data_IF_777576450801
#
_entry.id   IF_777576450801
#
_cell.length_a   1.000
_cell.length_b   1.000
_cell.length_c   1.000
_cell.angle_alpha   90.00
_cell.angle_beta   90.00
_cell.angle_gamma   90.00
#
_symmetry.space_group_name_H-M   'P 1'
#
loop_
_entity.id
_entity.type
_entity.pdbx_description
1 polymer ?
#
# COMPACT_ATOMS: atom_id res chain seq x y z
N UNK A 1 45.56 18.80 -48.42
CA UNK A 1 45.21 17.18 -48.07
C UNK A 1 44.79 17.62 -46.37
N UNK A 2 43.50 16.83 -46.33
CA UNK A 2 43.11 16.98 -45.01
C UNK A 2 43.28 16.52 -43.76
N UNK A 3 42.95 17.55 -42.37
CA UNK A 3 43.70 17.34 -41.60
C UNK A 3 42.50 16.40 -40.29
N UNK A 4 43.25 15.54 -39.94
CA UNK A 4 42.38 15.03 -38.86
C UNK A 4 42.10 15.38 -37.68
N UNK A 5 40.70 16.03 -37.50
CA UNK A 5 40.74 16.56 -36.12
C UNK A 5 40.09 15.51 -35.09
N UNK A 6 41.00 15.43 -34.66
CA UNK A 6 40.92 14.77 -32.43
C UNK A 6 39.54 15.21 -32.08
N UNK A 7 38.55 14.48 -31.97
CA UNK A 7 37.43 14.94 -31.00
C UNK A 7 37.45 14.63 -29.45
N UNK A 8 38.19 15.61 -28.98
CA UNK A 8 38.57 15.39 -27.58
C UNK A 8 36.37 15.18 -26.75
N UNK A 9 36.46 14.13 -26.24
CA UNK A 9 34.88 13.93 -25.56
C UNK A 9 34.70 15.20 -24.52
N UNK A 10 34.10 15.63 -24.78
CA UNK A 10 33.88 16.81 -23.68
C UNK A 10 32.92 16.04 -22.54
N UNK A 11 33.55 15.89 -21.44
CA UNK A 11 32.14 14.95 -20.18
C UNK A 11 31.34 16.06 -19.51
N UNK A 12 30.39 15.57 -20.06
CA UNK A 12 28.84 15.95 -19.81
C UNK A 12 28.67 16.01 -18.47
N UNK A 13 28.15 17.07 -17.84
CA UNK A 13 28.28 17.42 -16.21
C UNK A 13 27.10 16.07 -15.90
N UNK A 14 26.66 15.21 -15.16
CA UNK A 14 25.94 14.39 -14.78
C UNK A 14 24.78 15.01 -13.96
N UNK A 15 23.71 14.28 -14.55
CA UNK A 15 22.21 14.57 -13.67
C UNK A 15 22.66 15.35 -11.91
N UNK A 16 22.19 16.44 -12.09
CA UNK A 16 22.14 16.90 -10.94
C UNK A 16 21.54 16.40 -9.89
N UNK A 17 20.24 15.63 -10.57
CA UNK A 17 19.36 14.95 -9.44
C UNK A 17 19.46 13.58 -8.62
N UNK A 18 20.95 13.03 -9.09
CA UNK A 18 21.59 12.26 -8.32
C UNK A 18 22.00 12.40 -7.00
N UNK A 19 21.99 13.62 -6.46
CA UNK A 19 22.24 14.29 -5.12
C UNK A 19 20.84 14.92 -4.71
N UNK A 20 19.82 14.58 -5.02
CA UNK A 20 18.63 14.98 -4.46
C UNK A 20 17.98 14.16 -3.50
N UNK A 21 18.17 12.80 -3.36
CA UNK A 21 18.35 12.20 -1.93
C UNK A 21 19.35 11.35 -1.69
N UNK A 22 19.59 11.65 0.01
CA UNK A 22 20.25 11.18 0.83
C UNK A 22 19.64 9.92 0.95
N UNK A 23 20.11 8.15 0.56
CA UNK A 23 19.82 7.06 0.47
C UNK A 23 19.51 7.70 2.21
N UNK A 24 18.51 7.44 2.96
CA UNK A 24 18.36 6.90 4.49
C UNK A 24 19.43 5.79 4.40
N UNK A 25 20.60 6.14 5.60
CA UNK A 25 21.79 5.25 5.95
C UNK A 25 21.18 3.93 6.74
N UNK A 26 19.88 3.45 6.53
CA UNK A 26 19.18 2.54 7.08
C UNK A 26 18.28 1.54 5.58
N UNK A 27 18.87 1.68 4.65
CA UNK A 27 19.12 0.74 3.30
C UNK A 27 19.40 -0.34 4.12
N UNK A 28 18.38 -1.67 4.19
CA UNK A 28 19.53 -2.73 4.63
C UNK A 28 20.15 -3.20 3.22
N UNK A 29 21.26 -3.56 3.29
CA UNK A 29 22.12 -4.76 2.48
C UNK A 29 21.72 -5.96 2.26
N UNK A 30 21.48 -5.96 0.37
CA UNK A 30 20.52 -7.15 -0.22
C UNK A 30 22.34 -8.26 0.11
N UNK A 31 21.37 -9.22 1.02
CA UNK A 31 22.61 -10.30 1.12
C UNK A 31 21.79 -11.47 -0.24
N UNK A 32 20.65 -11.35 -0.19
CA UNK A 32 20.24 -12.31 -1.44
C UNK A 32 19.81 -11.72 -2.71
N UNK A 33 20.02 -12.21 -3.75
CA UNK A 33 19.14 -11.83 -5.01
C UNK A 33 17.22 -11.69 -4.44
N UNK A 34 16.96 -12.73 -3.93
CA UNK A 34 15.49 -12.48 -3.40
C UNK A 34 14.93 -11.36 -2.80
N UNK A 35 15.86 -10.61 -1.84
CA UNK A 35 15.90 -9.42 -0.76
C UNK A 35 15.36 -8.15 -1.82
N UNK A 36 15.48 -7.87 -2.81
CA UNK A 36 14.98 -7.28 -3.82
C UNK A 36 13.19 -7.66 -4.11
N UNK A 37 13.37 -8.99 -4.20
CA UNK A 37 11.51 -9.33 -4.50
C UNK A 37 10.59 -9.45 -3.51
N UNK A 38 11.04 -8.88 -1.81
CA UNK A 38 10.05 -9.10 -1.37
C UNK A 38 9.13 -8.15 -0.94
N UNK A 39 7.62 -8.12 -0.74
CA UNK A 39 7.10 -6.94 -0.05
C UNK A 39 7.43 -6.22 0.72
N UNK A 40 6.82 -5.09 0.69
CA UNK A 40 7.44 -4.72 2.30
C UNK A 40 6.67 -4.65 3.47
N UNK A 41 5.51 -4.79 3.22
CA UNK A 41 4.53 -5.10 4.18
C UNK A 41 3.55 -6.48 4.28
N UNK A 42 3.00 -6.48 5.00
CA UNK A 42 1.39 -7.58 5.18
C UNK A 42 0.39 -6.86 6.03
N UNK A 43 -0.64 -7.62 5.40
CA UNK A 43 -2.02 -6.81 6.69
C UNK A 43 -2.57 -8.65 6.65
N UNK A 44 -3.85 -8.23 7.53
CA UNK A 44 -4.77 -9.13 7.69
C UNK A 44 -5.76 -8.17 8.23
N UNK A 45 -6.71 -8.09 7.81
CA UNK A 45 -8.16 -8.00 7.86
C UNK A 45 -9.46 -8.79 8.75
N UNK A 46 -9.66 -8.37 9.60
CA UNK A 46 -10.87 -9.51 10.47
C UNK A 46 -12.10 -8.59 10.48
N UNK A 47 -12.80 -8.95 9.52
CA UNK A 47 -14.62 -8.40 9.84
C UNK A 47 -15.52 -9.65 10.37
N UNK A 48 -16.29 -9.65 10.91
CA UNK A 48 -17.35 -10.34 11.23
C UNK A 48 -16.69 -11.92 11.99
N UNK A 49 -15.48 -11.96 12.04
CA UNK A 49 -15.17 -13.73 12.19
C UNK A 49 -14.48 -13.96 11.23
N UNK A 50 -14.66 -13.41 10.12
CA UNK A 50 -13.20 -13.63 8.48
C UNK A 50 -12.35 -12.99 8.60
N UNK A 51 -11.30 -13.55 8.67
CA UNK A 51 -10.16 -13.07 8.58
C UNK A 51 -9.18 -13.34 6.73
N UNK A 52 -9.27 -11.93 6.43
CA UNK A 52 -8.54 -11.26 4.93
C UNK A 52 -7.26 -11.64 4.90
N UNK A 53 -6.17 -12.02 4.21
CA UNK A 53 -4.69 -11.66 4.10
C UNK A 53 -4.25 -11.36 2.97
N UNK A 54 -3.36 -10.07 2.73
CA UNK A 54 -2.67 -9.94 1.13
C UNK A 54 -0.82 -9.13 2.09
N UNK A 55 -0.16 -9.35 1.20
CA UNK A 55 0.88 -8.50 0.78
C UNK A 55 0.99 -7.41 -0.26
N UNK A 56 1.31 -6.43 0.53
CA UNK A 56 1.77 -5.61 -0.55
C UNK A 56 1.87 -5.70 -1.76
N UNK A 57 0.86 -4.80 -3.31
CA UNK A 57 1.39 -5.26 -4.15
C UNK A 57 2.58 -4.54 -4.76
N UNK A 58 3.29 -5.43 -5.50
CA UNK A 58 4.70 -5.69 -6.06
C UNK A 58 4.49 -4.84 -7.74
N UNK A 59 3.61 -5.44 -8.34
CA UNK A 59 3.31 -5.79 -9.50
C UNK A 59 3.62 -4.05 -10.58
N UNK A 60 3.86 -4.17 -11.46
CA UNK A 60 4.04 -2.91 -12.06
C UNK A 60 2.48 -1.93 -12.44
N UNK A 61 1.80 -2.91 -12.59
CA UNK A 61 0.17 -2.19 -12.56
C UNK A 61 -0.47 -2.41 -11.70
N UNK A 62 -1.31 -1.17 -11.05
CA UNK A 62 -1.82 -0.75 -10.08
C UNK A 62 -2.92 -1.91 -9.76
N UNK A 63 -3.26 -1.99 -8.81
CA UNK A 63 -4.48 -3.48 -8.07
C UNK A 63 -5.73 -2.91 -8.84
N UNK A 64 -6.93 -3.37 -9.01
CA UNK A 64 -8.04 -3.62 -9.63
C UNK A 64 -8.56 -3.00 -8.27
N UNK A 65 -8.68 -2.12 -7.66
CA UNK A 65 -9.71 -1.38 -6.61
C UNK A 65 -11.01 -1.52 -6.90
N UNK A 66 -11.85 -1.84 -5.81
CA UNK A 66 -13.14 -1.40 -5.73
C UNK A 66 -13.86 0.21 -6.28
N UNK A 67 -14.86 0.13 -6.71
CA UNK A 67 -14.77 1.73 -7.30
C UNK A 67 -15.05 2.21 -6.35
N UNK A 68 -15.36 2.33 -5.28
CA UNK A 68 -15.64 3.21 -3.64
C UNK A 68 -14.44 3.37 -2.73
N UNK A 69 -13.20 2.60 -2.84
CA UNK A 69 -12.09 2.72 -2.48
C UNK A 69 -11.37 3.75 -3.40
N UNK A 70 -11.22 3.77 -4.83
CA UNK A 70 -10.83 4.12 -6.16
C UNK A 70 -11.03 5.99 -5.63
N UNK A 71 -12.86 5.98 -5.61
CA UNK A 71 -13.12 6.96 -5.64
C UNK A 71 -12.72 8.05 -4.55
N UNK A 72 -12.68 7.42 -3.03
CA UNK A 72 -12.09 8.15 -2.19
C UNK A 72 -10.43 8.45 -2.15
N UNK A 73 -9.41 6.96 -2.89
CA UNK A 73 -8.39 7.60 -3.60
C UNK A 73 -7.69 9.07 -3.98
N UNK A 74 -8.68 8.90 -4.95
CA UNK A 74 -9.15 9.75 -6.16
C UNK A 74 -9.18 11.46 -5.58
N UNK A 75 -9.67 11.24 -4.47
CA UNK A 75 -10.30 12.88 -3.82
C UNK A 75 -9.01 13.32 -2.82
N UNK A 76 -8.07 12.12 -2.29
CA UNK A 76 -7.13 12.74 -1.18
C UNK A 76 -6.65 13.67 -2.05
N UNK A 77 -6.12 14.89 -0.92
CA UNK A 77 -5.57 15.87 -1.09
C UNK A 77 -3.97 15.83 -0.94
N UNK A 78 -3.09 16.17 -1.15
CA UNK A 78 -1.68 16.04 -1.68
C UNK A 78 -1.09 15.67 0.07
N UNK A 79 -1.58 16.43 0.93
CA UNK A 79 -0.88 15.94 2.65
C UNK A 79 -1.18 15.00 3.24
N UNK A 80 -2.10 14.00 2.77
CA UNK A 80 -3.08 12.77 2.41
C UNK A 80 -2.56 11.51 1.40
N UNK A 81 -1.93 12.03 0.25
CA UNK A 81 -1.49 11.25 -0.55
C UNK A 81 0.19 11.05 -0.02
N UNK A 82 0.27 9.47 -0.53
CA UNK A 82 2.24 8.96 -0.41
C UNK A 82 2.30 8.32 -0.66
N UNK A 83 3.51 7.99 -1.76
CA UNK A 83 3.93 7.45 -2.69
C UNK A 83 3.31 6.13 -3.70
N UNK A 84 3.00 5.04 -2.80
CA UNK A 84 2.48 4.20 -2.74
C UNK A 84 0.63 4.25 -2.75
N UNK A 85 0.50 5.00 -2.80
CA UNK A 85 -1.47 5.65 -2.70
C UNK A 85 -1.87 3.83 -3.85
N UNK A 86 -2.77 3.08 -2.73
CA UNK A 86 -3.47 1.75 -3.69
C UNK A 86 -2.91 0.76 -3.77
N UNK A 87 -1.77 0.66 -3.51
CA UNK A 87 -0.82 -0.07 -3.80
C UNK A 87 -0.68 -1.41 -2.01
N UNK A 88 -0.93 -0.25 -1.06
CA UNK A 88 -0.67 -1.02 0.15
C UNK A 88 -2.15 -2.10 0.31
N UNK A 89 -1.28 -3.02 1.38
CA UNK A 89 -2.46 -4.33 1.52
C UNK A 89 -3.79 -3.68 2.22
N UNK A 90 -3.89 -2.78 2.73
CA UNK A 90 -5.51 -2.39 3.21
C UNK A 90 -6.13 -2.17 2.23
N UNK A 91 -5.47 -0.94 1.20
CA UNK A 91 -6.80 -0.74 0.42
C UNK A 91 -7.29 -1.94 -0.78
N UNK A 92 -6.14 -3.11 -0.99
CA UNK A 92 -6.59 -4.13 -1.22
C UNK A 92 -7.61 -5.27 -0.51
N UNK A 93 -7.19 -4.88 0.63
CA UNK A 93 -8.03 -5.66 1.32
C UNK A 93 -9.66 -5.48 1.77
N UNK A 94 -9.61 -4.02 1.63
CA UNK A 94 -10.85 -3.09 1.56
C UNK A 94 -11.80 -3.18 0.42
N UNK A 95 -10.58 -3.35 -0.96
CA UNK A 95 -11.63 -3.79 -2.38
C UNK A 95 -11.96 -5.20 -2.29
N UNK A 96 -10.59 -6.14 -1.96
CA UNK A 96 -11.68 -7.28 -2.20
C UNK A 96 -12.64 -7.70 -1.45
N UNK A 97 -12.68 -7.66 0.30
CA UNK A 97 -13.50 -7.44 0.90
C UNK A 97 -15.65 -6.50 0.68
N UNK A 98 -15.16 -5.69 -0.12
CA UNK A 98 -16.10 -4.97 -0.70
C UNK A 98 -16.58 -5.62 -2.08
N UNK A 99 -15.95 -6.30 -2.96
CA UNK A 99 -16.41 -6.95 -4.04
C UNK A 99 -16.83 -7.80 -3.61
N UNK A 100 -16.33 -8.70 -2.50
CA UNK A 100 -17.12 -10.04 -2.38
C UNK A 100 -18.44 -9.83 -1.55
N UNK A 101 -18.50 -8.34 -0.84
CA UNK A 101 -19.94 -8.12 -0.40
C UNK A 101 -21.07 -7.91 -1.45
N UNK A 102 -21.02 -6.90 -2.27
CA UNK A 102 -21.30 -6.97 -3.56
C UNK A 102 -21.73 -8.38 -4.34
N UNK A 103 -20.55 -9.30 -3.94
CA UNK A 103 -20.72 -10.66 -5.17
C UNK A 103 -21.43 -11.74 -3.96
N UNK A 104 -22.28 -11.09 -3.27
CA UNK A 104 -23.24 -11.64 -2.14
C UNK A 104 -24.36 -11.15 -2.52
N UNK A 105 -24.56 -10.09 -2.84
CA UNK A 105 -25.98 -9.09 -2.88
C UNK A 105 -26.82 -10.31 -3.83
N UNK A 106 -28.38 -9.91 -3.50
CA UNK A 106 -29.13 -10.48 -4.93
C UNK A 106 -29.03 -9.69 -5.99
N UNK A 107 -29.81 -10.60 -7.34
CA UNK A 107 -29.55 -10.25 -8.78
C UNK A 107 -29.98 -9.00 -8.72
N UNK A 108 -31.08 -8.58 -8.09
CA UNK A 108 -31.93 -7.36 -8.23
C UNK A 108 -31.15 -6.37 -7.06
N UNK A 109 -30.17 -6.89 -5.95
CA UNK A 109 -29.82 -5.74 -5.76
C UNK A 109 -28.39 -5.17 -6.21
N UNK A 110 -27.79 -5.94 -6.99
CA UNK A 110 -26.15 -5.71 -7.77
C UNK A 110 -26.72 -4.80 -8.58
N UNK A 111 -28.17 -4.88 -9.30
CA UNK A 111 -28.10 -3.53 -10.66
C UNK A 111 -27.71 -2.09 -9.68
N UNK A 112 -27.60 -2.35 -8.79
CA UNK A 112 -27.29 -0.85 -8.26
C UNK A 112 -25.75 -0.98 -7.71
N UNK A 113 -24.92 -0.11 -7.99
CA UNK A 113 -23.53 0.23 -7.15
C UNK A 113 -23.84 0.16 -5.37
N UNK A 114 -22.87 -0.23 -4.72
CA UNK A 114 -22.62 -0.66 -3.49
C UNK A 114 -22.69 0.66 -3.16
N UNK A 115 -23.31 1.31 -2.27
CA UNK A 115 -23.05 2.51 -1.48
C UNK A 115 -22.40 3.07 -0.33
N UNK A 116 -22.04 4.28 -0.27
CA UNK A 116 -20.86 4.24 0.93
C UNK A 116 -21.73 4.14 2.33
N UNK A 117 -22.82 3.80 2.76
CA UNK A 117 -23.77 3.44 3.95
C UNK A 117 -23.55 2.00 4.07
N UNK A 118 -23.58 1.45 2.76
CA UNK A 118 -23.78 -0.01 2.78
C UNK A 118 -22.12 -0.98 2.80
N UNK A 119 -21.30 0.18 2.19
CA UNK A 119 -19.94 -0.82 2.67
C UNK A 119 -19.26 -0.05 4.05
N UNK A 120 -19.75 1.01 4.77
CA UNK A 120 -19.70 0.93 6.28
C UNK A 120 -19.85 -0.02 7.09
N UNK A 121 -21.31 0.11 6.75
CA UNK A 121 -22.47 -1.41 7.73
C UNK A 121 -21.85 -2.72 7.47
N UNK A 122 -20.73 -3.08 6.03
CA UNK A 122 -20.28 -4.66 5.59
C UNK A 122 -18.93 -4.14 6.47
N UNK A 123 -18.31 -3.04 6.64
CA UNK A 123 -17.10 -3.19 7.46
C UNK A 123 -17.10 -3.09 8.79
N UNK A 124 -18.79 -2.64 9.65
CA UNK A 124 -18.43 -2.44 10.87
C UNK A 124 -18.07 -3.21 11.33
N UNK A 125 -17.29 -2.80 12.79
CA UNK A 125 -16.37 -3.08 14.11
C UNK A 125 -15.24 -4.37 13.12
N UNK A 126 -14.83 -3.95 11.68
CA UNK A 126 -13.63 -4.22 11.00
C UNK A 126 -12.49 -3.95 11.76
N UNK A 127 -11.22 -4.93 11.70
CA UNK A 127 -9.68 -4.36 12.21
C UNK A 127 -8.74 -4.99 11.54
N UNK A 128 -7.99 -3.72 11.15
CA UNK A 128 -7.07 -4.79 10.20
C UNK A 128 -5.58 -4.19 11.24
N UNK A 129 -4.66 -4.96 10.64
CA UNK A 129 -3.07 -4.80 11.63
C UNK A 129 -2.08 -5.05 10.17
N UNK A 130 -0.99 -4.66 9.76
CA UNK A 130 0.35 -4.48 9.24
C UNK A 130 1.24 -4.70 9.90
N UNK A 131 2.37 -5.55 9.69
CA UNK A 131 3.10 -5.97 9.45
C UNK A 131 4.41 -6.04 8.76
N UNK A 132 5.69 -5.80 8.84
CA UNK A 132 6.75 -5.37 7.99
C UNK A 132 7.34 -6.59 7.50
N UNK A 133 7.37 -6.84 6.58
CA UNK A 133 8.30 -7.76 6.15
C UNK A 133 9.33 -7.40 5.34
N UNK A 134 10.98 -7.93 5.97
CA UNK A 134 11.94 -7.49 5.87
C UNK A 134 12.73 -9.03 5.75
N UNK A 135 14.39 -8.78 5.10
CA UNK A 135 15.21 -9.64 5.34
C UNK A 135 15.30 -10.86 6.72
N UNK A 136 15.75 -11.66 6.26
CA UNK A 136 16.01 -12.85 7.61
C UNK A 136 17.14 -12.23 8.46
N UNK A 137 16.84 -12.00 9.74
CA UNK A 137 18.29 -11.27 10.66
C UNK A 137 17.83 -9.67 10.37
N UNK A 138 16.60 -9.13 10.06
CA UNK A 138 16.34 -7.56 10.33
C UNK A 138 15.08 -7.63 11.47
N UNK A 139 15.82 -7.12 12.46
CA UNK A 139 15.19 -6.81 13.96
C UNK A 139 14.05 -6.11 13.40
N UNK A 140 13.58 -5.52 12.52
CA UNK A 140 11.88 -4.80 12.03
C UNK A 140 11.57 -6.00 11.18
N UNK A 141 11.50 -6.83 11.03
CA UNK A 141 11.09 -8.16 10.27
C UNK A 141 9.43 -8.49 11.38
N UNK A 142 8.62 -8.33 11.02
CA UNK A 142 7.74 -8.59 12.03
C UNK A 142 6.52 -7.55 12.77
N UNK A 143 7.86 -6.49 13.05
CA UNK A 143 6.78 -5.48 13.41
C UNK A 143 6.19 -5.07 13.26
N UNK A 144 5.03 -4.26 14.30
CA UNK A 144 4.06 -3.28 13.48
C UNK A 144 4.15 -2.46 12.58
N UNK A 145 3.57 -2.27 11.61
CA UNK A 145 3.72 -1.13 10.77
C UNK A 145 2.61 0.15 10.68
N UNK A 146 2.47 1.04 10.88
CA UNK A 146 1.28 1.75 11.14
C UNK A 146 0.37 1.64 9.72
N UNK A 147 -0.43 2.27 9.71
CA UNK A 147 -0.93 2.49 8.03
C UNK A 147 0.12 3.83 7.34
N UNK A 148 -0.18 3.93 6.24
CA UNK A 148 0.49 5.26 5.53
C UNK A 148 -0.64 6.20 5.71
N UNK A 149 -0.26 7.17 5.11
CA UNK A 149 -1.11 8.58 5.35
C UNK A 149 -2.60 8.19 5.07
N UNK A 150 -2.45 7.65 3.17
CA UNK A 150 -3.70 7.67 2.51
C UNK A 150 -4.75 6.53 3.09
N UNK A 151 -3.52 5.41 3.53
CA UNK A 151 -4.58 4.17 4.61
C UNK A 151 -5.33 4.88 5.71
N UNK A 152 -4.56 5.39 6.36
CA UNK A 152 -5.10 6.09 7.53
C UNK A 152 -6.45 6.68 7.15
N UNK A 153 -6.22 7.54 6.21
CA UNK A 153 -7.83 8.34 5.63
C UNK A 153 -8.93 7.53 5.09
N UNK A 154 -7.91 6.20 4.32
CA UNK A 154 -9.05 5.47 3.55
C UNK A 154 -10.40 4.70 4.99
N UNK A 155 -8.91 4.35 6.07
CA UNK A 155 -9.66 3.45 6.74
C UNK A 155 -10.38 3.87 7.85
N UNK A 156 -10.17 5.62 8.26
CA UNK A 156 -11.52 6.34 8.78
C UNK A 156 -12.42 6.37 8.07
N UNK A 157 -12.14 6.26 6.56
CA UNK A 157 -13.65 6.50 5.98
C UNK A 157 -14.81 5.49 5.59
N UNK A 158 -13.91 4.57 6.01
CA UNK A 158 -14.82 3.12 5.82
C UNK A 158 -15.05 2.84 7.70
N UNK A 159 -14.66 3.20 8.40
CA UNK A 159 -15.07 3.08 9.64
C UNK A 159 -14.00 1.85 10.53
N UNK A 160 -12.72 1.63 9.87
CA UNK A 160 -11.81 0.42 10.02
C UNK A 160 -10.91 0.24 10.82
N UNK A 161 -10.93 0.07 12.17
CA UNK A 161 -9.78 -0.02 12.75
C UNK A 161 -8.14 -0.44 12.70
N UNK A 162 -7.26 0.46 12.52
CA UNK A 162 -5.83 -0.26 12.50
C UNK A 162 -5.49 -0.63 13.97
N UNK A 163 -4.84 -1.78 14.77
CA UNK A 163 -4.30 -2.07 15.35
C UNK A 163 -3.39 -2.91 15.57
N UNK A 164 -2.26 -2.16 16.56
CA UNK A 164 -1.45 -3.13 16.86
C UNK A 164 -0.98 -4.54 17.90
N UNK A 165 -1.53 -5.09 17.77
CA UNK A 165 -1.00 -6.75 18.15
C UNK A 165 -0.43 -6.44 19.21
N UNK A 166 1.00 -5.83 19.28
CA UNK A 166 2.01 -5.78 20.40
C UNK A 166 1.89 -5.04 21.91
N UNK A 167 0.71 -4.61 21.56
CA UNK A 167 0.82 -3.82 23.02
C UNK A 167 0.69 -2.10 22.51
N UNK A 168 -0.53 -1.71 22.21
CA UNK A 168 -0.90 -0.83 22.61
C UNK A 168 -3.23 -0.75 22.29
N UNK A 169 -3.66 -2.20 23.19
CA UNK A 169 -5.04 -2.65 23.29
C UNK A 169 -5.28 -0.97 23.38
N UNK A 170 -5.91 0.30 22.84
CA UNK A 170 -6.59 1.23 22.94
C UNK A 170 -7.81 0.93 24.44
N UNK A 171 -7.49 1.84 25.45
CA UNK A 171 -8.07 1.32 26.60
C UNK A 171 -9.16 2.71 26.60
#
# INVERSE_FOLDING_TARGET
>A
MHVTQHHTADRQPGDPRIDWGTPDDDAPTLRHRRDGIMPTVAAALSVRGQTLTCTAGKADQPPALHPLVQDHLDTLTTDHRDRHTGRCPEAILLSRHLTSVEAARSKRARRRPLTIGEARKALKQAKITTRRIREDGDPRHGTYAPPCRSCTALLNHFGVRAVDPTGAADR
#
